data_IF_063787792135
#
_entry.id   IF_063787792135
#
_cell.length_a   1.000
_cell.length_b   1.000
_cell.length_c   1.000
_cell.angle_alpha   90.00
_cell.angle_beta   90.00
_cell.angle_gamma   90.00
#
_symmetry.space_group_name_H-M   'P 1'
#
loop_
_entity.id
_entity.type
_entity.pdbx_description
1 polymer ?
#
# COMPACT_ATOMS: atom_id res chain seq x y z
N UNK A 1 -18.70 -23.11 3.06
CA UNK A 1 -18.99 -21.58 2.58
C UNK A 1 -18.25 -21.57 1.68
N UNK A 2 -19.28 -20.97 0.17
CA UNK A 2 -18.96 -20.54 -1.21
C UNK A 2 -17.50 -20.04 -1.45
N UNK A 3 -16.55 -20.93 -2.07
CA UNK A 3 -15.44 -20.13 -2.06
C UNK A 3 -15.75 -18.91 -2.91
N UNK A 4 -15.01 -17.30 -2.75
CA UNK A 4 -15.49 -16.06 -2.89
C UNK A 4 -13.59 -16.04 -3.60
N UNK A 5 -13.20 -17.03 -4.41
CA UNK A 5 -11.76 -16.72 -5.20
C UNK A 5 -11.54 -15.55 -6.19
N UNK A 6 -13.01 -14.85 -6.35
CA UNK A 6 -12.84 -13.11 -7.22
C UNK A 6 -12.37 -12.70 -6.07
N UNK A 7 -13.41 -12.68 -4.80
CA UNK A 7 -13.00 -11.49 -4.13
C UNK A 7 -11.63 -11.33 -3.15
N UNK A 8 -11.85 -13.11 -2.80
CA UNK A 8 -9.26 -13.44 -2.71
C UNK A 8 -8.14 -12.99 -3.69
N UNK A 9 -8.60 -12.69 -5.18
CA UNK A 9 -7.84 -12.42 -6.31
C UNK A 9 -7.63 -11.16 -6.32
N UNK A 10 -9.15 -9.94 -6.37
CA UNK A 10 -9.26 -9.12 -5.94
C UNK A 10 -8.37 -8.15 -5.18
N UNK A 11 -8.55 -8.81 -4.03
CA UNK A 11 -7.97 -8.11 -2.29
C UNK A 11 -6.10 -8.66 -2.53
N UNK A 12 -6.17 -9.69 -3.01
CA UNK A 12 -4.32 -10.26 -2.65
C UNK A 12 -3.63 -9.58 -3.86
N UNK A 13 -4.00 -9.76 -5.40
CA UNK A 13 -3.91 -8.90 -6.66
C UNK A 13 -3.36 -7.78 -6.15
N UNK A 14 -4.70 -6.84 -5.93
CA UNK A 14 -4.47 -5.25 -5.31
C UNK A 14 -3.51 -4.82 -4.62
N UNK A 15 -3.38 -5.35 -3.76
CA UNK A 15 -2.24 -5.64 -2.03
C UNK A 15 -0.90 -5.23 -3.06
N UNK A 16 -0.78 -6.58 -3.88
CA UNK A 16 0.63 -6.79 -4.16
C UNK A 16 1.13 -5.93 -4.94
N UNK A 17 -0.07 -5.71 -5.76
CA UNK A 17 0.25 -4.46 -6.76
C UNK A 17 0.69 -2.97 -6.30
N UNK A 18 -0.31 -2.98 -5.19
CA UNK A 18 0.19 -2.00 -4.67
C UNK A 18 1.43 -1.52 -3.57
N UNK A 19 2.03 -2.18 -3.12
CA UNK A 19 3.28 -2.68 -2.47
C UNK A 19 4.09 -2.70 -3.39
N UNK A 20 4.15 -3.12 -4.12
CA UNK A 20 5.42 -4.57 -5.20
C UNK A 20 5.89 -2.85 -6.15
N UNK A 21 4.47 -2.50 -6.35
CA UNK A 21 4.94 -0.79 -7.48
C UNK A 21 5.60 0.39 -6.26
N UNK A 22 4.80 0.03 -5.40
CA UNK A 22 5.47 1.39 -4.41
C UNK A 22 6.86 1.08 -4.00
N UNK A 23 7.23 0.12 -3.46
CA UNK A 23 8.42 -0.36 -3.27
C UNK A 23 9.52 -0.55 -4.38
N UNK A 24 9.41 -1.14 -5.65
CA UNK A 24 10.20 -1.13 -7.01
C UNK A 24 9.94 0.47 -7.44
N UNK A 25 9.40 1.62 -7.16
CA UNK A 25 9.82 3.16 -7.56
C UNK A 25 10.84 3.50 -6.29
N UNK A 26 10.26 3.06 -5.13
CA UNK A 26 11.57 3.24 -3.69
C UNK A 26 13.11 3.33 -4.19
N UNK A 27 12.92 1.97 -4.46
CA UNK A 27 14.14 1.24 -4.89
C UNK A 27 14.93 1.17 -6.00
N UNK A 28 14.17 1.39 -7.11
CA UNK A 28 14.18 1.34 -8.69
C UNK A 28 13.84 2.77 -8.82
N UNK A 29 12.85 3.40 -9.09
CA UNK A 29 12.80 4.45 -10.53
C UNK A 29 13.14 5.52 -9.70
N UNK A 30 13.11 5.68 -8.59
CA UNK A 30 13.81 7.16 -8.18
C UNK A 30 15.13 7.38 -7.97
N UNK A 31 16.05 6.23 -7.87
CA UNK A 31 17.14 5.79 -7.88
C UNK A 31 17.89 6.17 -8.93
N UNK A 32 17.40 5.14 -10.10
CA UNK A 32 17.56 5.13 -11.08
C UNK A 32 17.31 6.69 -11.87
N UNK A 33 16.14 7.87 -11.86
CA UNK A 33 16.18 9.12 -12.21
C UNK A 33 17.30 9.26 -11.84
N UNK A 34 18.25 9.48 -11.00
CA UNK A 34 19.20 10.08 -10.54
C UNK A 34 20.70 9.80 -11.62
N UNK A 35 20.08 8.85 -12.30
CA UNK A 35 21.00 8.19 -13.28
C UNK A 35 21.34 8.90 -14.45
N UNK A 36 20.20 10.38 -14.72
CA UNK A 36 20.10 10.88 -15.91
C UNK A 36 21.51 11.97 -15.98
N UNK A 37 22.04 12.56 -17.09
CA UNK A 37 22.46 13.32 -17.75
C UNK A 37 22.43 14.50 -16.76
N UNK A 38 21.38 14.95 -16.54
CA UNK A 38 20.99 16.69 -16.11
C UNK A 38 20.29 16.33 -14.79
N UNK A 39 20.17 17.43 -13.87
CA UNK A 39 19.06 17.27 -12.68
C UNK A 39 17.63 17.50 -13.22
N UNK A 40 17.64 18.08 -14.50
CA UNK A 40 16.20 18.22 -15.26
C UNK A 40 15.84 17.21 -15.56
N UNK A 41 16.45 16.44 -16.31
CA UNK A 41 16.80 15.06 -17.22
C UNK A 41 15.74 14.27 -15.87
N UNK A 42 17.26 13.94 -14.49
CA UNK A 42 16.29 13.42 -13.47
C UNK A 42 15.02 13.99 -12.53
N UNK A 43 14.99 14.68 -12.82
CA UNK A 43 13.35 15.24 -12.36
C UNK A 43 12.28 15.07 -13.70
N UNK A 44 12.68 14.67 -14.62
CA UNK A 44 11.59 14.38 -16.04
C UNK A 44 11.26 12.78 -16.08
N UNK A 45 12.53 12.16 -15.88
CA UNK A 45 12.70 10.92 -15.74
C UNK A 45 11.46 10.16 -14.59
N UNK A 46 11.48 10.78 -13.27
CA UNK A 46 11.17 10.75 -12.65
C UNK A 46 9.36 11.37 -12.25
N UNK A 47 8.93 12.04 -13.10
CA UNK A 47 7.42 12.33 -13.16
C UNK A 47 7.50 11.30 -14.25
N UNK A 48 8.07 11.32 -15.50
CA UNK A 48 7.23 10.21 -16.39
C UNK A 48 7.02 8.54 -15.78
N UNK A 49 8.05 8.65 -14.86
CA UNK A 49 7.78 7.01 -14.15
C UNK A 49 6.32 6.89 -13.66
N UNK A 50 6.61 8.18 -12.18
CA UNK A 50 4.91 8.55 -11.55
C UNK A 50 3.90 8.49 -12.04
N UNK A 51 3.52 9.52 -13.40
CA UNK A 51 2.62 9.59 -14.00
C UNK A 51 1.72 8.30 -14.49
N UNK A 52 2.94 7.78 -15.17
CA UNK A 52 2.54 5.98 -15.95
C UNK A 52 2.21 5.07 -14.60
N UNK A 53 2.94 5.17 -13.71
CA UNK A 53 2.19 4.45 -12.51
C UNK A 53 1.18 4.52 -11.91
N UNK A 54 0.66 6.04 -11.73
CA UNK A 54 -0.46 6.46 -10.90
C UNK A 54 -1.54 5.64 -11.04
N UNK A 55 -2.42 5.88 -12.19
CA UNK A 55 -3.51 5.43 -12.80
C UNK A 55 -3.17 3.36 -12.40
N UNK A 56 -2.21 2.87 -12.81
CA UNK A 56 -2.13 1.28 -12.45
C UNK A 56 -2.37 1.23 -10.87
N UNK A 57 -1.64 2.34 -9.70
CA UNK A 57 -2.20 1.94 -8.23
C UNK A 57 -3.43 2.09 -7.94
N UNK A 58 -3.97 3.74 -8.18
CA UNK A 58 -5.05 3.56 -8.41
C UNK A 58 -5.90 2.32 -8.55
N UNK A 59 -5.95 1.90 -9.33
CA UNK A 59 -6.55 0.31 -10.03
C UNK A 59 -6.09 -0.65 -9.40
N UNK A 60 -4.58 -1.11 -8.65
CA UNK A 60 -4.56 -1.87 -7.47
C UNK A 60 -5.11 -1.56 -6.75
N UNK A 61 -5.34 -0.49 -5.91
CA UNK A 61 -6.10 0.29 -4.61
C UNK A 61 -7.89 -0.14 -4.77
N UNK A 62 -8.25 0.04 -6.04
CA UNK A 62 -9.38 -0.24 -5.84
C UNK A 62 -9.80 -1.91 -5.95
N UNK A 63 -9.29 -2.69 -6.54
CA UNK A 63 -8.87 -4.22 -6.47
C UNK A 63 -9.02 -4.73 -5.47
N UNK A 64 -8.42 -4.26 -4.45
CA UNK A 64 -7.58 -4.19 -2.80
C UNK A 64 -9.19 -4.35 -2.17
N UNK A 65 -9.74 -2.65 -2.50
CA UNK A 65 -10.99 -2.68 -1.12
C UNK A 65 -11.91 -2.95 -1.45
N UNK A 66 -12.07 -3.24 -3.07
CA UNK A 66 -13.37 -3.99 -3.08
C UNK A 66 -13.62 -6.01 -3.35
N UNK A 67 -12.82 -6.33 -3.19
CA UNK A 67 -11.72 -7.53 -2.70
C UNK A 67 -12.29 -7.81 -1.14
N UNK A 68 -11.57 -6.91 -0.33
CA UNK A 68 -11.77 -6.51 1.33
C UNK A 68 -13.05 -6.32 1.67
N UNK A 69 -13.91 -5.87 0.86
CA UNK A 69 -15.40 -5.77 1.18
C UNK A 69 -15.79 -7.29 0.66
N UNK A 70 -15.70 -7.61 -0.33
CA UNK A 70 -16.06 -9.37 -0.26
C UNK A 70 -15.58 -10.22 0.60
N UNK A 71 -14.71 -9.55 1.46
CA UNK A 71 -13.78 -10.77 2.29
C UNK A 71 -14.62 -10.38 3.46
N UNK A 72 -15.24 -8.98 3.74
CA UNK A 72 -15.56 -9.05 5.09
C UNK A 72 -16.91 -9.81 5.35
N UNK A 73 -17.46 -9.33 3.85
CA UNK A 73 -18.73 -9.62 3.71
C UNK A 73 -18.93 -11.02 4.01
N UNK A 74 -18.38 -12.20 3.34
CA UNK A 74 -18.01 -13.70 3.74
C UNK A 74 -17.61 -13.85 4.73
N UNK A 75 -16.73 -13.05 5.52
CA UNK A 75 -16.57 -14.14 7.02
C UNK A 75 -17.18 -13.02 8.19
N UNK A 76 -18.58 -12.39 8.03
CA UNK A 76 -19.28 -12.17 8.98
C UNK A 76 -19.85 -13.08 9.74
N UNK A 77 -20.16 -14.57 10.01
CA UNK A 77 -20.05 -15.19 10.98
C UNK A 77 -19.02 -15.52 11.83
N UNK A 78 -17.51 -15.67 11.02
CA UNK A 78 -16.23 -16.19 12.19
C UNK A 78 -16.60 -14.79 13.05
N UNK A 79 -16.53 -13.83 12.04
CA UNK A 79 -16.23 -12.18 13.06
C UNK A 79 -16.96 -12.55 14.36
N UNK A 80 -18.23 -13.03 14.05
CA UNK A 80 -19.19 -13.38 15.11
C UNK A 80 -18.70 -14.09 16.02
N UNK A 81 -18.18 -15.12 15.46
CA UNK A 81 -18.34 -16.50 16.47
C UNK A 81 -16.59 -16.89 16.69
N UNK A 82 -15.38 -16.75 16.19
CA UNK A 82 -14.30 -16.81 16.56
C UNK A 82 -13.47 -16.15 16.93
N UNK A 83 -13.08 -16.34 18.30
CA UNK A 83 -11.95 -15.50 19.23
C UNK A 83 -10.97 -14.90 17.98
N UNK A 84 -10.71 -13.86 18.24
CA UNK A 84 -9.30 -12.81 17.73
C UNK A 84 -9.83 -12.80 16.28
N UNK A 85 -10.82 -12.92 15.39
CA UNK A 85 -10.98 -12.61 13.76
C UNK A 85 -11.39 -11.00 13.77
N UNK A 86 -12.50 -10.20 14.77
CA UNK A 86 -12.87 -9.23 15.00
C UNK A 86 -12.22 -8.33 15.09
N UNK A 87 -10.82 -8.37 16.15
CA UNK A 87 -9.51 -7.69 16.56
C UNK A 87 -8.79 -7.82 15.32
N UNK A 88 -8.78 -9.11 14.26
CA UNK A 88 -7.76 -8.85 13.27
C UNK A 88 -8.38 -7.57 12.03
N UNK A 89 -10.05 -8.25 11.97
CA UNK A 89 -10.53 -7.60 10.72
C UNK A 89 -10.50 -5.64 11.01
N UNK A 90 -10.20 -5.85 12.51
CA UNK A 90 -10.30 -3.71 12.75
C UNK A 90 -8.99 -3.42 12.63
N UNK A 91 -7.60 -4.58 13.27
CA UNK A 91 -6.32 -3.91 12.86
C UNK A 91 -6.08 -4.24 10.99
N UNK A 92 -6.29 -4.96 10.97
CA UNK A 92 -6.41 -5.20 8.76
C UNK A 92 -7.26 -3.25 8.38
N UNK A 93 -7.82 -3.03 8.95
CA UNK A 93 -8.70 -1.74 8.59
C UNK A 93 -8.60 -0.52 8.74
N UNK A 94 -7.56 -0.27 9.76
CA UNK A 94 -7.05 0.39 10.40
C UNK A 94 -5.42 0.40 9.53
N UNK A 95 -4.69 -0.16 9.61
CA UNK A 95 -3.55 -0.22 8.56
C UNK A 95 -3.95 0.05 6.72
N UNK A 96 -5.27 -0.06 6.42
CA UNK A 96 -5.35 0.22 5.06
C UNK A 96 -5.81 1.78 5.10
N UNK A 97 -6.63 1.82 6.11
CA UNK A 97 -6.69 3.46 6.12
C UNK A 97 -5.53 4.10 6.01
N UNK A 98 -4.97 3.62 7.16
CA UNK A 98 -3.63 4.48 7.10
C UNK A 98 -2.86 4.29 6.02
N UNK A 99 -2.42 3.59 5.44
CA UNK A 99 -2.07 3.67 3.92
C UNK A 99 -2.66 4.23 2.69
N UNK A 100 -3.91 4.33 2.54
CA UNK A 100 -4.86 4.96 1.80
C UNK A 100 -4.49 6.55 2.26
N UNK A 101 -4.36 6.99 3.41
CA UNK A 101 -3.93 8.51 3.48
C UNK A 101 -2.31 8.94 3.21
N UNK A 102 -1.90 8.13 3.64
CA UNK A 102 -0.50 8.33 3.45
C UNK A 102 -0.07 8.09 1.65
N UNK A 103 -1.04 7.52 1.38
CA UNK A 103 -0.75 7.18 -0.48
C UNK A 103 -1.20 8.31 -0.61
N UNK A 104 -2.46 9.08 -0.89
CA UNK A 104 -3.30 9.79 -0.82
C UNK A 104 -2.76 11.27 -0.36
N UNK A 105 -1.96 11.72 0.47
CA UNK A 105 -1.18 12.51 0.84
C UNK A 105 0.39 12.47 -0.19
N UNK A 106 0.83 11.34 -0.21
CA UNK A 106 2.01 10.94 -1.57
C UNK A 106 1.52 12.14 -2.69
N UNK A 107 0.31 11.20 -3.20
CA UNK A 107 -0.08 12.22 -4.37
C UNK A 107 0.08 13.50 -4.32
N UNK A 108 -0.39 14.29 -3.09
CA UNK A 108 -0.78 15.79 -3.47
C UNK A 108 0.59 16.18 -3.71
N UNK A 109 1.55 15.85 -2.67
CA UNK A 109 3.38 16.25 -2.86
C UNK A 109 3.61 15.80 -4.04
N UNK A 110 3.26 14.83 -4.55
CA UNK A 110 3.82 14.45 -5.93
C UNK A 110 3.21 15.36 -7.09
N UNK A 111 2.09 15.42 -7.08
CA UNK A 111 1.09 16.75 -7.86
C UNK A 111 2.23 17.79 -8.05
N UNK A 112 2.66 18.21 -6.70
CA UNK A 112 3.37 19.35 -6.66
C UNK A 112 4.54 19.56 -7.14
N UNK A 113 5.04 18.51 -7.04
CA UNK A 113 6.50 17.99 -7.56
C UNK A 113 6.39 18.16 -9.55
N UNK A 114 5.12 17.37 -10.12
CA UNK A 114 4.94 17.23 -11.16
C UNK A 114 4.92 18.92 -11.72
N UNK A 115 3.42 19.57 -11.45
CA UNK A 115 3.07 20.73 -11.63
C UNK A 115 4.72 22.07 -11.79
N UNK A 116 5.81 21.16 -11.23
CA UNK A 116 6.61 22.14 -11.90
C UNK A 116 7.78 22.07 -12.95
N UNK A 117 7.15 21.20 -13.98
CA UNK A 117 7.45 21.05 -15.11
C UNK A 117 8.97 20.73 -15.25
N UNK A 118 9.40 19.57 -14.46
CA UNK A 118 10.85 18.46 -14.32
C UNK A 118 11.54 19.73 -13.04
N UNK A 119 11.06 19.88 -11.82
CA UNK A 119 11.75 21.15 -11.20
C UNK A 119 13.26 19.68 -11.06
N UNK A 120 13.98 20.74 -10.70
CA UNK A 120 16.20 20.29 -11.13
C UNK A 120 15.97 19.24 -9.81
N UNK A 121 16.28 17.91 -9.97
CA UNK A 121 16.76 17.00 -8.81
C UNK A 121 17.75 16.23 -8.57
N UNK A 122 18.32 15.74 -7.42
CA UNK A 122 19.29 14.69 -7.86
C UNK A 122 19.10 12.83 -7.81
N UNK A 123 17.60 12.69 -7.46
CA UNK A 123 17.05 11.97 -7.81
C UNK A 123 15.43 11.82 -7.62
N UNK A 124 14.48 10.99 -7.92
CA UNK A 124 12.95 11.21 -8.06
C UNK A 124 12.70 11.74 -6.48
N UNK A 125 12.98 11.77 -5.71
CA UNK A 125 12.78 12.50 -4.17
C UNK A 125 13.94 13.09 -3.33
N UNK A 126 15.42 13.99 -4.05
CA UNK A 126 15.95 14.59 -3.62
C UNK A 126 15.95 15.70 -4.61
N UNK A 127 15.89 16.69 -3.97
CA UNK A 127 16.17 18.34 -4.27
C UNK A 127 17.72 18.31 -4.75
N UNK A 128 17.53 18.70 -5.97
CA UNK A 128 19.04 19.83 -5.97
C UNK A 128 18.97 21.05 -5.80
N UNK A 129 20.32 21.99 -6.17
CA UNK A 129 20.38 23.12 -5.35
C UNK A 129 19.36 24.15 -6.00
N UNK A 130 18.96 23.74 -7.35
CA UNK A 130 18.22 24.38 -8.07
C UNK A 130 16.43 24.38 -8.21
N UNK A 131 16.52 23.59 -7.12
CA UNK A 131 14.87 23.42 -6.73
C UNK A 131 14.20 24.37 -6.38
N UNK A 132 12.96 24.71 -6.42
CA UNK A 132 12.33 25.81 -5.76
C UNK A 132 12.46 25.31 -4.51
N UNK A 133 12.10 26.06 -3.02
CA UNK A 133 12.20 26.09 -2.07
C UNK A 133 10.91 24.54 -1.64
N UNK A 134 9.65 25.39 -2.17
CA UNK A 134 8.19 24.94 -1.87
C UNK A 134 7.66 23.36 -2.52
N UNK A 135 9.12 23.18 -3.60
CA UNK A 135 8.91 21.77 -4.26
C UNK A 135 10.57 20.87 -3.46
N UNK A 136 11.09 21.93 -3.33
CA UNK A 136 12.30 20.97 -2.50
C UNK A 136 11.70 20.55 -1.06
N UNK A 137 10.82 21.03 -0.60
CA UNK A 137 10.08 20.73 1.09
C UNK A 137 9.00 18.93 0.40
N UNK A 138 8.27 19.37 -0.40
CA UNK A 138 8.00 18.25 -0.80
C UNK A 138 8.03 17.07 -1.43
N UNK A 139 9.45 17.24 -1.75
CA UNK A 139 10.45 16.57 -2.47
C UNK A 139 10.98 15.60 -1.14
N UNK A 140 11.83 16.28 -0.21
CA UNK A 140 11.89 15.62 1.00
C UNK A 140 11.22 14.92 1.89
N UNK A 141 9.72 15.66 1.82
CA UNK A 141 8.61 14.96 2.25
C UNK A 141 8.17 13.32 1.61
N UNK A 142 8.08 13.22 0.48
CA UNK A 142 7.98 12.56 -0.43
C UNK A 142 9.49 11.31 -0.33
N UNK A 143 10.56 11.83 0.49
CA UNK A 143 11.65 11.09 0.68
C UNK A 143 11.40 9.93 1.54
N UNK A 144 10.32 10.50 2.65
CA UNK A 144 10.23 9.58 3.89
C UNK A 144 9.09 8.08 3.47
N UNK A 145 7.91 9.44 2.34
CA UNK A 145 6.37 8.62 2.18
C UNK A 145 6.61 7.40 1.31
N UNK A 146 8.09 7.53 0.15
CA UNK A 146 8.17 6.56 -0.10
C UNK A 146 8.38 5.56 0.48
N UNK A 147 8.81 5.47 1.47
CA UNK A 147 9.18 3.97 2.50
C UNK A 147 7.93 3.41 3.44
N UNK A 148 7.12 4.33 3.92
CA UNK A 148 5.93 4.64 4.48
C UNK A 148 4.56 3.88 4.09
N UNK A 149 4.65 4.21 2.21
CA UNK A 149 3.75 3.12 1.93
C UNK A 149 3.90 1.82 1.94
N UNK A 150 5.04 1.11 1.28
CA UNK A 150 5.72 -0.17 1.30
C UNK A 150 5.71 -0.11 2.96
N UNK A 151 5.71 -0.21 4.04
CA UNK A 151 6.03 -0.69 5.05
C UNK A 151 4.53 -1.14 5.63
N UNK A 152 3.56 -0.18 5.50
CA UNK A 152 2.29 -0.07 5.72
C UNK A 152 1.12 -1.23 4.54
N UNK A 153 1.63 -1.13 3.96
CA UNK A 153 1.44 -2.38 2.76
C UNK A 153 1.39 -3.77 2.81
N UNK A 154 2.79 -3.57 3.05
CA UNK A 154 3.81 -5.20 3.40
C UNK A 154 3.36 -5.57 4.47
N UNK A 155 2.96 -4.64 5.69
CA UNK A 155 2.53 -5.49 7.06
C UNK A 155 0.87 -5.92 6.84
N UNK A 156 0.10 -4.78 5.96
CA UNK A 156 -0.69 -5.88 5.35
C UNK A 156 -0.89 -7.03 4.68
N UNK A 157 0.01 -7.04 3.98
CA UNK A 157 0.49 -8.61 3.06
C UNK A 157 0.67 -9.71 4.14
N UNK A 158 1.66 -9.21 5.03
CA UNK A 158 2.00 -10.32 6.34
C UNK A 158 1.04 -10.61 7.30
N UNK A 159 0.28 -9.52 7.58
CA UNK A 159 -1.40 -9.56 8.22
C UNK A 159 -2.36 -10.30 7.13
N UNK A 160 -2.61 -10.63 6.46
CA UNK A 160 -2.92 -11.44 5.00
C UNK A 160 -2.89 -12.95 5.21
N UNK A 161 -1.54 -13.00 5.34
CA UNK A 161 -1.09 -14.10 4.95
C UNK A 161 -1.09 -14.93 6.54
N UNK A 162 -0.94 -14.41 7.43
CA UNK A 162 -1.40 -14.78 8.58
C UNK A 162 -2.47 -15.57 8.99
N UNK A 163 -3.30 -14.32 8.20
CA UNK A 163 -5.48 -14.54 8.37
C UNK A 163 -5.71 -15.82 7.33
N UNK A 164 -5.00 -16.12 6.85
CA UNK A 164 -5.00 -17.52 5.77
C UNK A 164 -4.98 -18.46 6.17
N UNK A 165 -3.70 -18.44 7.16
CA UNK A 165 -3.26 -19.67 8.27
C UNK A 165 -4.47 -20.16 8.64
N UNK A 166 -4.59 -18.72 9.43
CA UNK A 166 -5.82 -19.04 10.37
C UNK A 166 -7.48 -19.20 9.84
N UNK A 167 -7.24 -19.49 8.83
CA UNK A 167 -8.50 -19.87 7.83
C UNK A 167 -8.65 -21.72 7.35
N UNK A 168 -7.82 -21.91 7.91
CA UNK A 168 -7.37 -23.73 8.10
C UNK A 168 -8.69 -24.89 8.63
N UNK A 169 -9.23 -25.37 8.06
CA UNK A 169 -10.25 -26.09 8.87
C UNK A 169 -10.16 -26.30 10.61
N UNK A 170 -8.55 -27.17 10.62
CA UNK A 170 -8.34 -27.34 12.03
C UNK A 170 -8.40 -26.27 13.23
N UNK A 171 -7.59 -25.36 12.35
CA UNK A 171 -7.28 -23.75 13.16
C UNK A 171 -8.93 -23.32 13.75
N UNK A 172 -9.83 -23.39 12.41
CA UNK A 172 -11.07 -22.86 12.89
C UNK A 172 -11.59 -23.24 13.99
N UNK A 173 -11.66 -25.13 14.11
CA UNK A 173 -12.13 -26.14 15.03
C UNK A 173 -11.73 -25.43 16.51
N UNK A 174 -10.09 -25.21 16.42
CA UNK A 174 -9.65 -25.01 17.59
C UNK A 174 -10.19 -23.58 18.18
N UNK A 175 -10.14 -22.66 17.42
CA UNK A 175 -10.70 -20.83 17.68
C UNK A 175 -11.99 -21.28 18.15
N UNK A 176 -12.83 -21.76 17.71
CA UNK A 176 -14.49 -21.80 17.89
C UNK A 176 -14.52 -22.71 19.58
N UNK A 177 -13.59 -23.40 19.79
CA UNK A 177 -13.14 -24.56 21.19
C UNK A 177 -13.42 -23.37 22.25
N UNK A 178 -12.20 -22.70 22.07
CA UNK A 178 -11.95 -21.39 23.21
C UNK A 178 -12.37 -20.61 23.47
N UNK A 179 -13.66 -20.05 22.12
CA UNK A 179 -14.43 -19.49 22.46
C UNK A 179 -15.27 -19.88 23.58
N UNK A 180 -16.12 -20.85 23.14
CA UNK A 180 -16.85 -21.77 24.03
C UNK A 180 -16.62 -21.77 25.10
N UNK A 181 -14.84 -21.92 25.63
CA UNK A 181 -14.62 -22.78 26.51
C UNK A 181 -13.47 -21.79 26.82
N UNK A 182 -13.59 -20.60 27.17
CA UNK A 182 -12.56 -20.28 28.09
C UNK A 182 -12.22 -20.72 29.13
N UNK A 183 -11.29 -21.06 29.00
CA UNK A 183 -10.18 -21.74 30.46
C UNK A 183 -9.81 -20.00 31.17
N UNK A 184 -10.37 -20.68 32.75
CA UNK A 184 -10.29 -19.66 33.82
C UNK A 184 -9.14 -18.58 33.90
#
# INVERSE_FOLDING_TARGET
MPTNTVSRALHDVGLSAWFGGTLANAVGLNKAAGAADSARAAGKVANVGWDAWTPVNALAIGAHLLGSVGQLAGNKERIAAQQGVGTMSVVKTLLTAAALGVTAYSRVLGKKVSSAEAPPAESGTEPSVGTPPDVAAAMRKLKLLQWAVPVLTGSLLVLSSYAGEQQRAQVQAGGLLKRLMPGD
#
